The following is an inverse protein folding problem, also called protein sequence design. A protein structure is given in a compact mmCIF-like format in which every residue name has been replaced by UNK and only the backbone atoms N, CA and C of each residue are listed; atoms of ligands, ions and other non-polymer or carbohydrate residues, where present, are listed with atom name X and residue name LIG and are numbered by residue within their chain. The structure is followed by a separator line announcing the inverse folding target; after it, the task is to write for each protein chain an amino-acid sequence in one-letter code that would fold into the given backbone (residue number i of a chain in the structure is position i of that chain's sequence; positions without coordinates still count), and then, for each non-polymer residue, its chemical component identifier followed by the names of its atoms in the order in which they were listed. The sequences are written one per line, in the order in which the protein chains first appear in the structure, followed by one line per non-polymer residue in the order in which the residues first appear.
data_IF_578507603277
#
_entry.id   IF_578507603277
#
_cell.length_a   1.000
_cell.length_b   1.000
_cell.length_c   1.000
_cell.angle_alpha   90.00
_cell.angle_beta   90.00
_cell.angle_gamma   90.00
#
_symmetry.space_group_name_H-M   'P 1'
#
loop_
_entity.id
_entity.type
_entity.pdbx_description
1 polymer ?
#
# COMPACT_ATOMS: atom_id res chain seq x y z
N UNK A 1 -83.80 43.52 -32.44
CA UNK A 1 -82.88 43.52 -31.34
C UNK A 1 -83.05 42.77 -30.30
N UNK A 2 -81.30 42.23 -30.34
CA UNK A 2 -81.09 40.99 -29.08
C UNK A 2 -80.58 42.28 -27.95
N UNK A 3 -81.09 41.91 -26.67
CA UNK A 3 -80.77 42.28 -25.42
C UNK A 3 -79.08 42.40 -25.14
N UNK A 4 -78.15 42.97 -25.02
CA UNK A 4 -76.95 42.90 -24.50
C UNK A 4 -77.28 42.51 -22.86
N UNK A 5 -76.65 41.39 -22.45
CA UNK A 5 -76.80 40.91 -21.18
C UNK A 5 -75.50 41.52 -20.16
N UNK A 6 -76.23 42.78 -19.48
CA UNK A 6 -75.42 43.03 -18.83
C UNK A 6 -74.59 42.70 -17.35
N UNK A 7 -74.69 41.48 -16.88
CA UNK A 7 -74.89 41.14 -15.43
C UNK A 7 -73.74 40.11 -15.34
N UNK A 8 -73.12 39.47 -16.31
CA UNK A 8 -71.74 38.82 -16.09
C UNK A 8 -70.04 39.16 -15.64
N UNK A 9 -70.37 40.36 -15.96
CA UNK A 9 -68.87 41.52 -15.52
C UNK A 9 -68.44 41.28 -14.33
N UNK A 10 -69.78 41.56 -13.57
CA UNK A 10 -69.31 42.34 -12.01
C UNK A 10 -69.12 40.57 -11.12
N UNK A 11 -69.69 39.51 -11.46
CA UNK A 11 -69.49 38.55 -10.81
C UNK A 11 -68.27 37.79 -10.49
N UNK A 12 -67.57 37.75 -12.01
CA UNK A 12 -66.31 37.39 -12.33
C UNK A 12 -65.18 37.83 -11.65
N UNK A 13 -65.28 39.49 -11.75
CA UNK A 13 -64.20 40.50 -11.05
C UNK A 13 -64.25 40.29 -9.01
N UNK A 14 -65.49 40.46 -8.52
CA UNK A 14 -65.77 39.60 -7.08
C UNK A 14 -65.07 38.81 -7.19
N UNK A 15 -64.96 37.66 -7.64
CA UNK A 15 -64.42 36.08 -7.90
C UNK A 15 -62.92 36.08 -7.40
N UNK A 16 -62.16 36.91 -8.72
CA UNK A 16 -61.22 37.09 -8.51
C UNK A 16 -60.24 37.79 -7.47
N UNK A 17 -61.12 38.86 -7.08
CA UNK A 17 -60.44 39.86 -5.57
C UNK A 17 -60.79 38.76 -4.76
N UNK A 18 -61.63 38.32 -4.38
CA UNK A 18 -61.57 37.21 -3.63
C UNK A 18 -60.72 35.89 -3.55
N UNK A 19 -60.28 35.60 -4.28
CA UNK A 19 -59.08 34.51 -4.88
C UNK A 19 -57.69 34.79 -4.27
N UNK A 20 -57.54 35.96 -4.69
CA UNK A 20 -56.06 37.12 -4.87
C UNK A 20 -56.09 37.82 -3.20
N UNK A 21 -57.31 37.54 -2.19
CA UNK A 21 -57.52 37.86 -1.03
C UNK A 21 -56.85 36.46 -0.32
N UNK A 22 -57.75 35.54 -0.59
CA UNK A 22 -57.29 33.94 0.19
C UNK A 22 -55.54 33.87 -0.27
N UNK A 23 -54.85 33.68 -1.36
CA UNK A 23 -53.84 33.07 -1.70
C UNK A 23 -52.77 34.06 -1.14
N UNK A 24 -53.50 35.35 -0.97
CA UNK A 24 -52.36 36.47 0.22
C UNK A 24 -52.15 36.16 1.33
N UNK A 25 -53.63 35.75 1.72
CA UNK A 25 -53.74 35.54 3.14
C UNK A 25 -52.79 34.35 3.50
N UNK A 26 -53.11 33.25 2.60
CA UNK A 26 -51.66 31.91 2.86
C UNK A 26 -50.52 32.30 2.47
N UNK A 27 -50.22 33.08 1.74
CA UNK A 27 -48.76 33.58 1.92
C UNK A 27 -47.95 34.33 2.77
N UNK A 28 -48.89 35.17 3.54
CA UNK A 28 -48.75 35.62 4.95
C UNK A 28 -48.46 34.95 5.92
N UNK A 29 -49.35 33.87 5.89
CA UNK A 29 -49.56 32.60 6.89
C UNK A 29 -48.67 31.65 6.51
N UNK A 30 -47.84 31.37 5.20
CA UNK A 30 -46.89 30.88 5.12
C UNK A 30 -45.63 31.38 5.62
N UNK A 31 -45.26 32.65 4.86
CA UNK A 31 -44.16 33.64 6.03
C UNK A 31 -43.93 34.15 7.52
N UNK A 32 -45.00 33.56 8.00
CA UNK A 32 -45.36 33.81 9.73
C UNK A 32 -44.81 32.39 9.81
N UNK A 33 -44.98 31.06 9.36
CA UNK A 33 -44.26 29.96 9.76
C UNK A 33 -42.73 29.76 9.25
N UNK A 34 -42.78 30.13 8.29
CA UNK A 34 -41.19 29.88 7.60
C UNK A 34 -40.17 30.43 9.05
N UNK A 35 -40.89 32.04 9.06
CA UNK A 35 -40.08 33.05 10.24
C UNK A 35 -40.08 32.18 11.67
N UNK A 36 -40.99 31.93 11.95
CA UNK A 36 -41.15 31.16 13.32
C UNK A 36 -39.71 30.24 13.63
N UNK A 37 -39.91 28.76 12.41
CA UNK A 37 -39.12 27.90 12.37
C UNK A 37 -37.42 28.09 12.08
N UNK A 38 -37.30 29.69 10.89
CA UNK A 38 -35.77 30.16 11.14
C UNK A 38 -35.73 30.77 12.52
N UNK A 39 -36.05 31.30 13.69
CA UNK A 39 -36.14 31.84 14.57
C UNK A 39 -35.98 30.18 15.72
N UNK A 40 -36.50 29.28 15.10
CA UNK A 40 -36.56 28.10 16.58
C UNK A 40 -34.70 27.50 15.72
N UNK A 41 -34.47 27.61 14.56
CA UNK A 41 -32.93 27.04 14.14
C UNK A 41 -31.92 27.98 14.76
N UNK A 42 -32.34 29.42 14.84
CA UNK A 42 -30.90 30.57 15.17
C UNK A 42 -31.09 30.05 16.97
N UNK A 43 -32.06 30.09 17.58
CA UNK A 43 -31.81 29.82 18.67
C UNK A 43 -31.04 28.27 19.38
N UNK A 44 -31.47 27.27 18.34
CA UNK A 44 -30.73 25.96 19.15
C UNK A 44 -29.57 26.16 18.03
N UNK A 45 -28.66 26.95 17.54
CA UNK A 45 -27.84 27.13 16.73
C UNK A 45 -26.67 28.06 17.93
N UNK A 46 -27.67 29.08 18.41
CA UNK A 46 -26.93 29.61 19.54
C UNK A 46 -27.00 29.29 20.95
N UNK A 47 -27.50 27.92 21.03
CA UNK A 47 -27.40 27.05 22.16
C UNK A 47 -25.89 26.38 22.10
N UNK A 48 -25.84 25.62 20.46
CA UNK A 48 -24.78 24.93 20.60
C UNK A 48 -23.77 25.70 20.27
N UNK A 49 -23.49 26.98 20.12
CA UNK A 49 -22.40 27.87 20.40
C UNK A 49 -21.94 28.12 21.81
N UNK A 50 -22.80 28.29 22.28
CA UNK A 50 -22.61 28.90 23.76
C UNK A 50 -22.13 27.42 24.29
N UNK A 51 -22.66 26.09 24.23
CA UNK A 51 -22.04 24.79 24.73
C UNK A 51 -20.52 24.87 24.48
N UNK A 52 -20.07 24.79 23.03
CA UNK A 52 -18.90 24.79 22.66
C UNK A 52 -18.00 25.75 22.91
N UNK A 53 -18.31 27.08 23.58
CA UNK A 53 -18.19 27.55 24.33
C UNK A 53 -17.23 27.58 25.51
N UNK A 54 -17.99 26.98 26.19
CA UNK A 54 -17.97 26.00 27.53
C UNK A 54 -17.01 25.31 27.36
N UNK A 55 -16.95 24.10 26.59
CA UNK A 55 -16.34 22.93 26.37
C UNK A 55 -14.91 23.68 25.80
N UNK A 56 -14.06 24.83 25.13
CA UNK A 56 -13.89 25.58 24.59
C UNK A 56 -12.81 25.88 26.17
N UNK A 57 -13.45 26.46 27.27
CA UNK A 57 -12.69 27.06 28.54
C UNK A 57 -12.17 26.21 29.58
N UNK A 58 -13.32 25.05 29.45
CA UNK A 58 -12.96 23.85 30.43
C UNK A 58 -11.18 23.18 29.34
N UNK A 59 -10.96 23.04 28.15
CA UNK A 59 -10.19 22.58 27.54
C UNK A 59 -8.50 23.31 28.24
N UNK A 60 -9.16 25.12 27.59
CA UNK A 60 -8.17 26.10 28.18
C UNK A 60 -7.63 25.53 30.04
N UNK A 61 -8.57 25.20 30.43
CA UNK A 61 -8.57 25.18 32.08
C UNK A 61 -7.26 24.18 32.25
N UNK A 62 -7.48 22.43 31.58
CA UNK A 62 -6.90 21.49 31.99
C UNK A 62 -5.61 21.59 31.28
N UNK A 63 -5.30 22.43 30.33
CA UNK A 63 -4.60 23.16 29.24
C UNK A 63 -3.21 23.67 30.12
N UNK A 64 -3.36 24.45 30.95
CA UNK A 64 -3.52 25.50 32.16
C UNK A 64 -2.54 24.33 33.32
N UNK A 65 -3.61 23.40 33.77
CA UNK A 65 -3.00 22.57 34.61
C UNK A 65 -1.95 21.73 34.56
N UNK A 66 -2.05 21.30 32.94
CA UNK A 66 -0.60 20.66 32.36
C UNK A 66 0.51 21.38 32.28
N UNK A 67 0.24 22.54 31.83
CA UNK A 67 1.33 23.27 31.91
C UNK A 67 2.40 23.58 33.32
N UNK A 68 1.06 23.52 34.39
CA UNK A 68 2.00 23.28 35.57
C UNK A 68 2.79 22.17 36.20
N UNK A 69 1.99 21.54 35.79
CA UNK A 69 2.85 19.97 36.01
C UNK A 69 4.25 19.40 35.24
N UNK A 70 4.15 20.36 34.03
CA UNK A 70 5.48 20.29 32.93
C UNK A 70 6.63 21.12 33.60
N UNK A 71 6.31 22.26 34.53
CA UNK A 71 6.62 22.97 35.17
C UNK A 71 7.63 22.25 36.62
N UNK A 72 7.00 21.92 36.87
CA UNK A 72 7.24 20.87 38.15
C UNK A 72 8.11 19.85 37.86
N UNK A 73 7.69 18.90 37.40
CA UNK A 73 8.90 17.75 36.26
C UNK A 73 9.90 18.68 36.21
N UNK A 74 10.05 19.72 35.46
CA UNK A 74 11.52 20.34 35.10
C UNK A 74 11.99 20.72 36.05
N UNK A 75 11.51 21.59 37.46
CA UNK A 75 12.46 21.90 38.19
C UNK A 75 12.73 20.39 39.39
N UNK A 76 11.82 19.29 39.38
CA UNK A 76 12.44 18.11 39.92
C UNK A 76 13.46 17.19 38.86
N UNK A 77 13.66 17.68 37.64
CA UNK A 77 14.92 17.21 36.90
C UNK A 77 16.26 18.07 36.85
N UNK A 78 15.90 19.10 37.39
CA UNK A 78 16.94 20.21 37.62
C UNK A 78 17.65 19.76 38.83
N UNK A 79 17.05 19.52 40.09
CA UNK A 79 17.37 19.33 41.55
C UNK A 79 18.18 18.02 40.91
N UNK A 80 17.95 16.77 40.61
CA UNK A 80 18.13 15.48 40.25
C UNK A 80 19.72 15.87 39.89
N UNK A 81 19.97 16.66 38.48
CA UNK A 81 21.08 17.34 38.09
C UNK A 81 21.70 17.31 38.88
N UNK A 82 21.21 18.47 39.68
CA UNK A 82 22.57 19.25 41.04
C UNK A 82 22.68 18.08 41.72
N UNK A 83 22.05 17.46 42.33
CA UNK A 83 22.36 15.86 43.02
C UNK A 83 23.49 15.05 42.41
N UNK A 84 23.24 14.38 41.46
CA UNK A 84 24.26 13.91 40.44
C UNK A 84 25.42 14.85 40.27
N UNK A 85 25.60 16.00 40.00
CA UNK A 85 26.97 16.58 40.33
C UNK A 85 27.83 16.95 41.72
N UNK A 86 26.48 17.39 42.91
CA UNK A 86 27.43 17.07 44.34
C UNK A 86 27.98 15.52 44.48
N UNK A 87 27.85 14.35 43.67
CA UNK A 87 27.98 12.79 44.21
C UNK A 87 29.38 13.24 42.99
N UNK A 88 29.40 13.50 42.12
CA UNK A 88 30.43 13.28 41.28
C UNK A 88 31.98 14.29 42.21
N UNK A 89 31.13 15.14 42.94
CA UNK A 89 32.78 16.00 43.64
C UNK A 89 33.12 15.64 44.70
N UNK A 90 31.94 14.31 45.41
CA UNK A 90 32.56 13.75 46.99
C UNK A 90 33.19 12.34 46.32
N UNK A 91 32.94 11.58 44.82
CA UNK A 91 33.71 10.04 44.61
C UNK A 91 34.83 10.24 44.15
N UNK A 92 35.57 11.29 44.15
CA UNK A 92 36.94 10.51 43.76
C UNK A 92 37.62 10.39 44.79
N UNK A 93 37.55 9.63 45.78
CA UNK A 93 38.55 8.27 46.65
C UNK A 93 38.09 7.20 46.29
N UNK A 94 38.45 6.33 45.41
CA UNK A 94 38.67 4.44 46.17
C UNK A 94 38.61 4.25 44.72
N UNK A 95 38.85 4.44 43.50
CA UNK A 95 39.20 3.09 42.66
C UNK A 95 40.05 3.71 41.40
N UNK A 96 41.64 3.25 42.40
CA UNK A 96 42.74 3.18 42.21
C UNK A 96 43.58 2.51 42.34
N UNK A 97 43.21 1.23 42.69
CA UNK A 97 44.14 -0.46 43.55
C UNK A 97 43.37 -1.07 42.96
N UNK A 98 43.71 -1.52 41.60
CA UNK A 98 44.42 -3.20 41.12
C UNK A 98 44.03 -3.11 39.28
N UNK A 99 45.43 -2.49 38.82
CA UNK A 99 46.10 -3.24 37.69
C UNK A 99 47.35 -3.59 38.01
N UNK A 100 47.78 -4.33 37.87
CA UNK A 100 48.92 -5.04 37.56
C UNK A 100 49.08 -6.78 38.19
N UNK A 101 49.59 -7.37 37.11
CA UNK A 101 49.98 -8.97 37.26
C UNK A 101 48.51 -10.00 36.73
N UNK A 102 48.74 -10.39 35.39
CA UNK A 102 48.98 -11.51 34.67
C UNK A 102 49.34 -11.50 33.21
N UNK A 103 50.54 -11.16 33.07
CA UNK A 103 51.21 -11.64 30.98
C UNK A 103 52.47 -13.17 32.09
N UNK A 104 51.99 -13.87 31.52
CA UNK A 104 53.12 -15.00 30.92
C UNK A 104 53.53 -16.78 31.50
N UNK A 105 52.56 -17.41 30.43
CA UNK A 105 53.80 -18.70 30.55
C UNK A 105 53.69 -19.76 31.65
N UNK A 106 53.57 -21.37 31.22
CA UNK A 106 53.45 -22.02 29.71
C UNK A 106 53.22 -23.50 30.06
N UNK A 107 52.53 -24.09 29.12
CA UNK A 107 52.30 -25.95 29.19
C UNK A 107 52.96 -26.77 30.68
N UNK A 108 52.00 -28.01 30.18
CA UNK A 108 52.20 -29.22 30.71
C UNK A 108 51.55 -30.27 30.83
N UNK A 109 51.56 -31.55 30.05
CA UNK A 109 51.62 -33.04 30.14
C UNK A 109 49.98 -33.46 30.08
N UNK A 110 49.71 -34.17 29.45
CA UNK A 110 49.37 -35.99 29.44
C UNK A 110 48.33 -36.60 30.22
N UNK A 111 47.41 -36.69 30.07
CA UNK A 111 46.60 -38.35 30.86
C UNK A 111 46.33 -38.98 29.86
N UNK A 112 47.30 -40.00 29.56
CA UNK A 112 47.71 -41.18 28.86
C UNK A 112 45.95 -41.90 29.25
N UNK A 113 45.24 -42.30 28.64
CA UNK A 113 43.78 -43.86 28.87
C UNK A 113 43.96 -43.92 27.40
N UNK A 114 43.71 -45.25 27.39
CA UNK A 114 42.74 -46.23 26.53
C UNK A 114 43.29 -46.72 24.99
N UNK A 115 44.07 -47.16 24.81
CA UNK A 115 43.80 -47.83 23.51
C UNK A 115 43.04 -48.52 22.94
N UNK A 116 42.01 -47.47 21.81
CA UNK A 116 41.23 -47.83 20.42
C UNK A 116 42.23 -47.32 20.02
N UNK A 117 42.47 -48.04 18.32
CA UNK A 117 42.96 -47.49 16.94
C UNK A 117 41.78 -46.72 16.44
N UNK A 118 42.13 -45.16 17.13
CA UNK A 118 41.18 -44.13 16.05
C UNK A 118 41.37 -43.98 14.64
N UNK A 119 39.97 -44.43 13.76
CA UNK A 119 40.37 -44.43 12.71
C UNK A 119 40.75 -42.89 12.26
N UNK A 120 41.68 -43.08 11.03
CA UNK A 120 41.93 -41.73 10.77
C UNK A 120 40.61 -41.10 9.96
N UNK A 121 40.63 -39.62 10.55
CA UNK A 121 39.30 -39.02 10.40
C UNK A 121 39.67 -37.90 10.31
N UNK A 122 39.44 -36.75 9.28
CA UNK A 122 39.12 -35.74 9.06
C UNK A 122 38.25 -35.10 9.73
N UNK A 123 38.55 -34.18 10.80
CA UNK A 123 37.77 -33.15 11.12
C UNK A 123 38.34 -32.11 11.75
N UNK A 124 37.68 -31.02 12.43
CA UNK A 124 38.53 -29.43 12.77
C UNK A 124 39.32 -29.42 13.94
N UNK A 125 39.34 -30.95 14.40
CA UNK A 125 40.48 -30.52 15.24
C UNK A 125 42.24 -31.16 14.81
N UNK A 126 42.00 -31.99 13.97
CA UNK A 126 43.50 -32.25 12.69
C UNK A 126 43.42 -31.84 11.24
N UNK A 127 42.86 -30.28 11.42
CA UNK A 127 43.00 -29.49 9.97
C UNK A 127 44.03 -28.89 10.58
N UNK A 128 45.13 -28.78 9.26
CA UNK A 128 46.05 -27.96 9.29
C UNK A 128 46.25 -26.67 8.57
N UNK A 129 45.22 -26.33 7.89
CA UNK A 129 45.21 -25.74 6.71
C UNK A 129 43.57 -24.36 7.38
N UNK A 130 43.88 -23.42 6.77
CA UNK A 130 42.51 -22.22 6.96
C UNK A 130 41.26 -22.59 7.38
N UNK A 131 40.74 -21.85 8.29
CA UNK A 131 39.08 -22.38 8.28
C UNK A 131 38.42 -22.32 6.79
N UNK A 132 39.10 -20.79 5.93
CA UNK A 132 38.17 -21.40 4.74
C UNK A 132 38.25 -22.73 3.21
N UNK A 133 39.49 -22.84 3.89
CA UNK A 133 40.01 -24.34 3.30
C UNK A 133 38.84 -25.68 3.36
N UNK A 134 38.75 -25.43 4.96
CA UNK A 134 37.81 -26.70 5.59
C UNK A 134 36.50 -26.52 5.27
N UNK A 135 35.83 -24.83 5.01
CA UNK A 135 34.52 -24.96 5.03
C UNK A 135 34.37 -25.40 2.53
N UNK A 136 35.50 -25.20 2.33
CA UNK A 136 35.52 -25.37 0.58
C UNK A 136 35.63 -27.34 1.16
N UNK A 137 36.43 -27.72 1.27
CA UNK A 137 36.02 -29.12 1.16
C UNK A 137 35.41 -30.03 1.59
N UNK A 138 34.73 -29.51 2.89
CA UNK A 138 33.13 -29.76 3.03
C UNK A 138 32.03 -29.95 2.49
N UNK A 139 32.02 -28.64 1.60
CA UNK A 139 31.11 -28.40 0.64
C UNK A 139 31.66 -29.39 -0.81
N UNK A 140 32.76 -29.62 -0.78
CA UNK A 140 33.01 -30.55 -1.95
C UNK A 140 32.58 -32.05 -1.85
N UNK A 141 33.21 -32.52 -0.12
CA UNK A 141 32.40 -33.38 -0.06
C UNK A 141 31.06 -33.55 0.03
N UNK A 142 29.85 -32.66 0.71
CA UNK A 142 28.90 -33.51 0.71
C UNK A 142 27.98 -33.05 -1.09
N UNK A 143 28.78 -32.36 -2.12
CA UNK A 143 28.60 -32.89 -3.07
C UNK A 143 28.63 -34.38 -3.85
N UNK A 144 29.92 -34.61 -3.89
CA UNK A 144 30.59 -35.92 -3.84
C UNK A 144 29.43 -37.35 -3.33
N UNK A 145 29.12 -36.66 -1.90
CA UNK A 145 28.47 -37.76 -1.62
C UNK A 145 27.20 -37.67 -2.30
N UNK A 146 26.30 -36.59 -2.27
CA UNK A 146 24.97 -36.34 -2.92
C UNK A 146 24.94 -37.09 -4.43
N UNK A 147 26.01 -37.02 -5.00
CA UNK A 147 26.10 -37.93 -6.52
C UNK A 147 26.06 -39.38 -6.60
N UNK A 148 26.99 -39.95 -5.07
CA UNK A 148 26.73 -40.86 -4.71
C UNK A 148 25.56 -42.09 -4.62
N UNK A 149 25.04 -40.68 -3.45
CA UNK A 149 23.81 -41.65 -2.90
C UNK A 149 22.49 -40.91 -3.90
N UNK A 150 22.11 -40.22 -4.62
CA UNK A 150 20.94 -39.92 -5.68
C UNK A 150 21.45 -39.82 -6.94
N UNK A 151 22.66 -40.09 -7.49
CA UNK A 151 23.04 -40.11 -8.95
C UNK A 151 22.79 -38.09 -9.52
N UNK A 152 22.60 -37.54 -8.51
CA UNK A 152 22.76 -35.85 -8.69
C UNK A 152 24.07 -35.35 -9.49
N UNK A 153 24.25 -35.30 -10.41
CA UNK A 153 24.84 -34.68 -11.35
C UNK A 153 24.61 -32.90 -10.96
N UNK A 154 25.01 -32.06 -10.72
CA UNK A 154 25.30 -30.65 -10.49
C UNK A 154 25.97 -30.03 -11.66
N UNK A 155 25.02 -29.78 -12.74
CA UNK A 155 25.38 -28.44 -13.63
C UNK A 155 25.25 -27.38 -13.15
N UNK A 156 26.22 -26.70 -12.13
CA UNK A 156 26.50 -25.09 -12.17
C UNK A 156 26.49 -24.68 -13.06
N UNK A 157 25.16 -23.87 -13.45
CA UNK A 157 25.08 -22.41 -14.78
C UNK A 157 26.45 -22.05 -14.29
N UNK A 158 27.26 -22.21 -15.90
CA UNK A 158 28.51 -21.71 -15.51
C UNK A 158 28.77 -20.25 -14.51
N UNK A 159 29.18 -20.26 -13.59
CA UNK A 159 29.61 -19.41 -12.82
C UNK A 159 31.52 -19.29 -13.18
N UNK A 160 31.93 -18.86 -13.21
CA UNK A 160 33.81 -18.67 -13.29
C UNK A 160 33.77 -18.78 -12.68
N UNK A 161 34.93 -19.63 -11.68
CA UNK A 161 36.11 -19.99 -11.14
C UNK A 161 36.63 -18.46 -10.64
N UNK A 162 36.44 -17.06 -9.89
CA UNK A 162 36.68 -16.41 -9.88
C UNK A 162 38.14 -16.40 -8.80
N UNK A 163 38.55 -17.42 -7.98
CA UNK A 163 39.51 -17.35 -7.46
C UNK A 163 40.75 -18.19 -7.95
N UNK A 164 40.43 -18.83 -8.90
CA UNK A 164 41.67 -19.61 -9.36
C UNK A 164 42.85 -19.08 -10.24
N UNK A 165 43.58 -19.37 -10.66
CA UNK A 165 45.37 -18.65 -11.27
C UNK A 165 44.08 -19.05 -12.25
N UNK A 166 44.76 -17.81 -13.46
CA UNK A 166 44.73 -17.64 -15.02
C UNK A 166 42.98 -17.33 -15.16
N UNK A 167 41.94 -16.35 -14.16
CA UNK A 167 40.76 -16.57 -13.94
C UNK A 167 40.46 -15.07 -15.17
N UNK A 168 41.38 -14.23 -14.09
CA UNK A 168 41.82 -12.65 -14.58
C UNK A 168 42.00 -12.21 -15.83
N UNK A 169 43.13 -13.18 -16.76
CA UNK A 169 43.57 -13.30 -18.14
C UNK A 169 42.23 -13.56 -18.70
N UNK A 170 41.41 -15.03 -18.36
CA UNK A 170 40.49 -15.44 -19.05
C UNK A 170 39.54 -14.41 -19.43
N UNK A 171 38.96 -13.57 -18.19
CA UNK A 171 37.77 -12.55 -18.14
C UNK A 171 38.21 -10.94 -19.16
N UNK A 172 39.69 -11.45 -18.80
CA UNK A 172 39.89 -10.01 -20.44
C UNK A 172 39.84 -10.41 -21.73
N UNK A 173 40.36 -11.99 -21.95
CA UNK A 173 40.42 -12.05 -23.09
C UNK A 173 39.31 -12.56 -23.61
N UNK A 174 37.86 -12.90 -22.73
CA UNK A 174 36.48 -13.17 -23.46
C UNK A 174 35.44 -11.75 -23.49
N UNK A 175 36.32 -11.02 -22.77
CA UNK A 175 35.84 -9.30 -22.96
C UNK A 175 36.39 -9.08 -23.77
N UNK A 176 37.24 -9.19 -24.49
CA UNK A 176 37.87 -8.22 -25.52
C UNK A 176 37.26 -9.29 -26.85
N UNK A 177 37.01 -10.33 -26.72
CA UNK A 177 36.33 -11.28 -27.57
C UNK A 177 35.04 -11.03 -27.83
N UNK A 178 34.03 -10.36 -26.51
CA UNK A 178 32.52 -10.10 -26.60
C UNK A 178 32.85 -8.68 -27.43
N UNK A 179 34.00 -8.03 -27.08
CA UNK A 179 33.63 -5.93 -27.78
C UNK A 179 33.90 -6.56 -29.19
N UNK A 180 34.73 -7.15 -29.86
CA UNK A 180 34.92 -7.24 -31.16
C UNK A 180 33.79 -8.34 -31.79
N UNK A 181 33.15 -9.28 -31.20
CA UNK A 181 32.74 -9.78 -32.20
C UNK A 181 31.13 -9.97 -31.59
N UNK A 182 30.54 -9.04 -30.86
CA UNK A 182 29.69 -8.58 -30.41
C UNK A 182 28.69 -9.96 -29.99
N UNK A 183 27.39 -9.74 -29.27
CA UNK A 183 26.92 -10.66 -28.58
C UNK A 183 26.69 -12.12 -28.88
N UNK A 184 26.99 -12.03 -29.97
CA UNK A 184 27.23 -13.63 -30.78
C UNK A 184 27.97 -13.94 -30.81
N UNK A 185 29.45 -13.90 -30.72
CA UNK A 185 30.45 -14.27 -30.75
C UNK A 185 30.69 -15.79 -30.13
N UNK A 186 30.05 -16.32 -29.24
CA UNK A 186 29.93 -17.33 -28.87
C UNK A 186 29.69 -18.28 -30.19
N UNK A 187 28.99 -18.33 -31.10
CA UNK A 187 28.91 -19.14 -32.03
C UNK A 187 29.17 -19.95 -32.87
N UNK A 188 30.07 -19.19 -33.04
CA UNK A 188 31.66 -19.97 -34.28
C UNK A 188 32.26 -20.88 -34.09
N UNK A 189 32.75 -20.23 -32.48
CA UNK A 189 34.01 -21.14 -31.35
C UNK A 189 33.17 -22.30 -30.94
N UNK A 190 31.85 -21.95 -30.66
CA UNK A 190 31.01 -22.75 -30.23
C UNK A 190 31.22 -24.13 -31.64
N UNK A 191 30.94 -23.46 -32.16
CA UNK A 191 30.61 -24.64 -33.69
C UNK A 191 32.00 -25.11 -34.21
N UNK A 192 32.86 -24.82 -33.94
CA UNK A 192 34.33 -25.07 -34.14
C UNK A 192 34.41 -26.20 -33.22
N UNK A 193 34.36 -26.00 -32.24
CA UNK A 193 34.67 -26.83 -31.10
C UNK A 193 33.94 -28.03 -31.05
N UNK A 194 33.00 -28.12 -31.21
CA UNK A 194 31.57 -28.89 -31.10
C UNK A 194 30.91 -30.08 -32.33
N UNK A 195 31.51 -29.54 -33.33
CA UNK A 195 30.76 -29.90 -34.79
C UNK A 195 29.20 -29.26 -35.18
N UNK A 196 28.46 -28.61 -34.27
CA UNK A 196 27.15 -28.63 -34.34
C UNK A 196 27.01 -27.02 -33.82
N UNK A 197 25.85 -26.31 -34.36
CA UNK A 197 25.29 -25.23 -33.51
C UNK A 197 24.70 -25.09 -32.36
N UNK A 198 24.78 -24.06 -31.65
CA UNK A 198 23.95 -24.23 -30.08
C UNK A 198 22.82 -24.05 -30.60
N UNK A 199 22.29 -25.08 -28.93
CA UNK A 199 20.65 -25.26 -28.75
C UNK A 199 19.82 -24.50 -29.22
N UNK A 200 18.43 -24.60 -29.47
CA UNK A 200 17.42 -23.34 -29.71
C UNK A 200 17.40 -22.50 -28.68
N UNK A 201 17.64 -23.00 -28.05
CA UNK A 201 16.69 -22.00 -26.29
C UNK A 201 18.38 -21.18 -26.25
N UNK A 202 19.48 -22.10 -26.68
CA UNK A 202 20.59 -20.68 -26.26
C UNK A 202 20.99 -19.62 -27.45
N UNK A 203 20.18 -20.35 -28.65
CA UNK A 203 19.99 -19.22 -29.73
C UNK A 203 18.78 -18.35 -29.25
N UNK A 204 17.44 -18.35 -28.92
CA UNK A 204 16.91 -17.89 -28.90
C UNK A 204 16.90 -16.40 -27.41
N UNK A 205 17.78 -16.38 -25.95
CA UNK A 205 18.53 -16.17 -25.25
C UNK A 205 19.51 -15.22 -25.96
N UNK A 206 20.41 -15.20 -26.64
CA UNK A 206 21.43 -14.78 -27.23
C UNK A 206 20.76 -13.81 -28.31
N UNK A 207 19.41 -13.97 -28.77
CA UNK A 207 18.59 -12.83 -29.56
C UNK A 207 17.84 -11.94 -28.61
N UNK A 208 17.49 -12.53 -26.93
CA UNK A 208 17.10 -11.48 -26.65
C UNK A 208 18.04 -10.66 -25.77
N UNK A 209 19.50 -10.97 -25.78
CA UNK A 209 20.37 -10.10 -25.78
C UNK A 209 20.72 -8.70 -26.54
N UNK A 210 20.95 -9.44 -27.71
CA UNK A 210 20.96 -8.36 -29.06
C UNK A 210 19.77 -7.43 -28.87
N UNK A 211 18.59 -7.89 -28.76
CA UNK A 211 17.44 -6.97 -28.86
C UNK A 211 17.48 -6.18 -27.34
N UNK A 212 18.16 -7.08 -26.56
CA UNK A 212 18.37 -5.25 -25.40
C UNK A 212 19.16 -4.57 -25.78
N UNK A 213 20.71 -4.75 -26.09
CA UNK A 213 21.68 -4.12 -26.21
C UNK A 213 20.57 -3.02 -27.58
N UNK A 214 20.13 -3.48 -28.53
CA UNK A 214 19.75 -2.36 -29.53
C UNK A 214 18.87 -1.15 -28.67
N UNK A 215 17.94 -1.81 -28.40
CA UNK A 215 17.15 -1.12 -27.36
C UNK A 215 17.93 -0.21 -26.74
N UNK A 216 18.51 -0.41 -25.96
CA UNK A 216 19.21 0.40 -25.26
C UNK A 216 19.83 1.46 -26.22
N UNK A 217 20.88 1.14 -27.51
CA UNK A 217 20.84 2.14 -28.31
C UNK A 217 20.24 2.71 -29.00
N UNK A 218 19.31 2.49 -29.46
CA UNK A 218 18.09 3.03 -29.72
C UNK A 218 17.22 4.04 -28.69
N UNK A 219 17.55 3.75 -27.41
CA UNK A 219 16.92 4.91 -26.18
C UNK A 219 18.27 5.99 -26.35
N UNK A 220 19.75 5.62 -26.91
CA UNK A 220 20.39 6.97 -26.67
C UNK A 220 20.39 7.58 -27.79
N UNK A 221 19.95 7.13 -29.40
CA UNK A 221 19.51 7.75 -29.94
C UNK A 221 18.79 8.84 -29.97
N UNK A 222 17.65 8.45 -29.25
CA UNK A 222 16.10 9.61 -29.33
C UNK A 222 16.95 10.07 -28.33
N UNK A 223 17.63 10.81 -27.83
CA UNK A 223 18.48 11.75 -27.15
C UNK A 223 19.87 12.90 -27.74
N UNK A 224 19.87 12.35 -29.22
CA UNK A 224 20.91 13.15 -29.88
C UNK A 224 20.54 14.65 -30.02
N UNK A 225 20.72 15.20 -29.08
CA UNK A 225 20.52 17.01 -29.00
C UNK A 225 20.65 17.59 -27.83
N UNK A 226 21.59 17.29 -26.08
CA UNK A 226 21.89 17.36 -25.25
C UNK A 226 23.34 17.56 -25.93
N UNK A 227 24.05 18.87 -25.30
CA UNK A 227 25.45 19.44 -25.75
C UNK A 227 25.78 18.14 -24.45
N UNK A 228 27.10 18.15 -24.97
CA UNK A 228 28.46 17.28 -24.08
C UNK A 228 28.41 17.60 -22.66
N UNK A 229 28.41 18.80 -22.04
CA UNK A 229 28.50 19.13 -20.53
C UNK A 229 27.28 18.32 -19.34
N UNK A 230 26.15 17.88 -20.03
CA UNK A 230 25.72 17.29 -18.86
C UNK A 230 26.62 16.31 -18.70
N UNK A 231 27.21 16.57 -17.26
CA UNK A 231 28.13 15.74 -16.58
C UNK A 231 26.92 14.88 -15.82
N UNK A 232 27.23 13.12 -15.93
CA UNK A 232 26.24 12.40 -15.71
C UNK A 232 26.12 12.83 -13.90
N UNK A 233 25.04 12.35 -14.00
CA UNK A 233 24.90 12.84 -12.55
C UNK A 233 25.66 11.67 -11.66
N UNK A 234 26.77 12.42 -10.92
CA UNK A 234 27.69 11.40 -10.38
C UNK A 234 26.52 10.43 -9.56
N UNK A 235 26.71 9.35 -9.37
CA UNK A 235 25.80 8.10 -8.57
C UNK A 235 26.03 8.70 -7.36
N UNK A 236 25.55 9.14 -6.40
CA UNK A 236 25.49 9.44 -5.31
C UNK A 236 26.48 8.49 -4.60
N UNK A 237 27.61 8.54 -4.06
CA UNK A 237 28.22 7.59 -3.15
C UNK A 237 26.95 6.56 -2.26
N UNK A 238 26.79 5.54 -2.69
CA UNK A 238 25.93 4.77 -1.66
C UNK A 238 26.40 5.43 -0.66
N UNK A 239 25.68 5.82 0.05
CA UNK A 239 25.94 6.28 1.92
C UNK A 239 25.71 4.74 2.32
N UNK A 240 26.40 4.39 3.40
CA UNK A 240 25.94 2.97 4.27
C UNK A 240 24.69 3.21 4.60
N UNK A 241 23.81 2.05 4.60
CA UNK A 241 22.37 2.40 4.54
C UNK A 241 22.16 2.19 6.55
N UNK A 242 21.87 3.46 6.35
CA UNK A 242 21.40 3.72 8.06
C UNK A 242 20.82 2.87 8.65
N UNK A 243 19.78 2.25 8.01
CA UNK A 243 19.19 0.81 8.35
C UNK A 243 20.17 -0.48 8.84
N UNK A 244 21.40 -0.68 8.16
CA UNK A 244 22.48 -1.56 8.03
C UNK A 244 23.49 -1.47 8.53
N UNK A 245 24.23 -2.20 9.98
CA UNK A 245 25.79 -2.14 10.22
C UNK A 245 25.58 -2.12 11.75
N UNK A 246 26.61 -2.15 12.67
CA UNK A 246 26.60 -1.90 13.79
C UNK A 246 26.25 -0.62 14.78
N UNK A 247 25.71 0.07 13.59
CA UNK A 247 25.18 1.56 14.62
C UNK A 247 23.68 1.59 13.66
N UNK A 248 23.09 0.51 12.91
CA UNK A 248 21.97 0.65 12.97
C UNK A 248 20.85 0.73 13.75
N UNK A 249 20.12 1.60 13.68
CA UNK A 249 19.01 1.95 14.71
C UNK A 249 18.48 0.78 15.27
N UNK A 250 18.79 0.59 16.59
CA UNK A 250 18.03 -0.66 17.21
C UNK A 250 16.56 -0.84 17.28
N UNK A 251 16.14 -1.80 16.81
CA UNK A 251 14.87 -2.26 16.65
C UNK A 251 14.15 -1.61 17.90
N UNK A 252 12.84 -0.52 18.03
CA UNK A 252 12.85 -0.23 19.21
C UNK A 252 12.23 -1.59 19.43
N UNK A 253 11.98 -1.53 21.19
CA UNK A 253 11.10 -2.03 21.80
C UNK A 253 9.76 -2.39 21.25
N UNK A 254 9.68 -3.57 20.67
CA UNK A 254 8.49 -4.43 20.63
C UNK A 254 7.11 -3.60 21.38
N UNK A 255 7.52 -3.73 22.82
CA UNK A 255 6.23 -2.99 23.77
C UNK A 255 6.49 -1.49 23.34
N UNK A 256 7.14 -0.59 23.31
CA UNK A 256 7.10 0.42 22.33
C UNK A 256 6.34 0.84 21.68
N UNK A 257 6.24 -0.38 20.21
CA UNK A 257 5.38 -0.14 18.99
C UNK A 257 4.54 -0.40 19.26
N UNK A 258 3.85 -1.20 20.15
CA UNK A 258 2.32 -1.90 20.77
C UNK A 258 1.73 -0.28 21.15
N UNK A 259 2.51 -0.03 21.94
CA UNK A 259 2.10 1.67 22.66
C UNK A 259 1.74 2.83 21.88
N UNK A 260 2.80 2.63 21.12
CA UNK A 260 2.39 3.84 19.74
C UNK A 260 1.38 3.59 18.80
N UNK A 261 1.02 2.04 18.66
CA UNK A 261 0.06 1.85 17.43
C UNK A 261 -1.01 1.65 18.26
N UNK A 262 -1.18 1.64 19.83
CA UNK A 262 -2.64 1.97 20.27
C UNK A 262 -3.13 3.39 20.29
N UNK A 263 -2.05 4.45 20.48
CA UNK A 263 -2.09 5.72 20.34
C UNK A 263 -2.72 6.32 19.32
N UNK A 264 -2.12 5.90 17.87
CA UNK A 264 -2.61 5.88 16.77
C UNK A 264 -3.93 5.90 16.65
N UNK A 265 -4.42 4.06 16.67
CA UNK A 265 -5.90 4.19 16.86
C UNK A 265 -6.42 4.29 17.40
N UNK A 266 -6.33 5.12 18.65
CA UNK A 266 -7.25 5.80 19.59
C UNK A 266 -7.24 7.13 19.32
N UNK A 267 -6.49 7.55 18.47
CA UNK A 267 -6.89 9.19 17.65
C UNK A 267 -7.59 8.83 16.48
N UNK A 268 -7.31 7.82 15.66
CA UNK A 268 -7.99 7.50 14.40
C UNK A 268 -9.86 7.17 14.99
N UNK A 269 -10.16 6.83 16.42
CA UNK A 269 -11.39 6.16 16.90
C UNK A 269 -12.77 7.42 16.37
N UNK A 270 -13.74 6.57 16.33
CA UNK A 270 -15.02 7.60 15.68
C UNK A 270 -15.96 7.35 15.77
N UNK A 271 -16.94 8.19 16.32
CA UNK A 271 -17.96 8.36 17.06
C UNK A 271 -19.15 7.36 15.67
N UNK A 272 -20.39 6.72 16.16
CA UNK A 272 -21.53 6.57 14.94
C UNK A 272 -21.96 8.28 14.60
N UNK A 273 -22.22 9.07 15.32
CA UNK A 273 -21.93 10.38 14.55
C UNK A 273 -20.99 10.68 13.93
N UNK A 274 -20.29 11.09 14.40
CA UNK A 274 -18.85 11.44 13.45
C UNK A 274 -19.26 10.43 12.04
N UNK A 275 -18.81 9.32 12.12
CA UNK A 275 -18.88 8.55 10.78
C UNK A 275 -20.30 9.16 9.83
N UNK A 276 -20.95 9.29 10.36
CA UNK A 276 -22.28 9.73 9.58
C UNK A 276 -21.64 11.18 8.64
N UNK A 277 -21.20 12.20 9.41
CA UNK A 277 -20.96 13.59 9.39
C UNK A 277 -19.64 12.99 8.18
N UNK A 278 -18.59 12.25 8.54
CA UNK A 278 -17.66 12.01 6.97
C UNK A 278 -18.19 11.87 6.33
N UNK A 279 -19.32 10.29 6.57
CA UNK A 279 -19.69 10.00 5.13
C UNK A 279 -20.59 10.92 4.30
N UNK A 280 -21.09 11.84 4.74
CA UNK A 280 -22.15 12.85 4.20
C UNK A 280 -21.08 14.32 3.68
N UNK A 281 -20.03 14.57 4.44
CA UNK A 281 -19.00 15.49 4.20
C UNK A 281 -18.23 15.02 2.98
N UNK A 282 -18.01 13.68 3.27
CA UNK A 282 -17.01 13.38 2.36
C UNK A 282 -17.41 12.73 0.33
N UNK A 283 -18.89 12.94 0.48
CA UNK A 283 -19.57 13.20 -0.79
C UNK A 283 -18.79 13.80 -2.11
N UNK A 284 -18.35 13.28 -3.19
CA UNK A 284 -17.73 13.48 -4.23
C UNK A 284 -16.50 12.96 -4.42
N UNK A 285 -15.69 12.25 -3.59
CA UNK A 285 -14.13 11.11 -3.06
C UNK A 285 -13.65 12.45 -3.40
N UNK A 286 -12.96 11.80 -5.42
CA UNK A 286 -11.78 12.55 -5.69
C UNK A 286 -11.55 14.14 -5.50
N UNK A 287 -12.76 14.44 -5.91
CA UNK A 287 -13.06 16.16 -5.63
C UNK A 287 -13.47 16.84 -4.23
N UNK A 288 -13.13 16.16 -3.16
CA UNK A 288 -13.36 16.37 -1.92
C UNK A 288 -11.76 16.50 -0.91
N UNK A 289 -11.33 17.32 -0.05
CA UNK A 289 -10.45 17.19 0.61
C UNK A 289 -10.43 16.82 1.70
N UNK A 290 -11.65 16.56 2.09
CA UNK A 290 -12.03 15.43 3.43
C UNK A 290 -11.82 14.19 3.37
N UNK A 291 -12.18 13.57 1.84
CA UNK A 291 -12.48 12.86 1.49
C UNK A 291 -10.88 12.04 1.31
N UNK A 292 -9.76 12.99 0.79
CA UNK A 292 -8.78 12.57 1.01
C UNK A 292 -7.74 12.54 1.99
N UNK A 293 -8.33 13.88 3.00
CA UNK A 293 -7.61 13.85 4.40
C UNK A 293 -8.17 12.49 5.48
N UNK A 294 -9.13 12.07 5.40
CA UNK A 294 -10.04 11.07 6.05
C UNK A 294 -9.03 9.51 5.48
N UNK A 295 -9.28 9.67 4.10
CA UNK A 295 -8.63 8.36 3.67
C UNK A 295 -7.43 7.96 3.72
N UNK A 296 -6.72 8.98 3.55
CA UNK A 296 -4.92 8.88 3.64
C UNK A 296 -4.33 8.05 4.46
N UNK A 297 -5.03 8.42 5.73
CA UNK A 297 -4.89 7.73 7.31
C UNK A 297 -5.84 6.27 7.45
N UNK A 298 -6.23 5.91 6.10
CA UNK A 298 -6.90 4.19 6.56
C UNK A 298 -6.75 3.64 5.36
N UNK A 299 -6.60 2.12 5.80
CA UNK A 299 -6.58 1.08 4.97
C UNK A 299 -8.10 0.86 4.19
N UNK A 300 -8.39 1.15 2.46
CA UNK A 300 -9.35 1.45 1.87
C UNK A 300 -10.16 -0.26 1.28
N UNK A 301 -10.92 -0.38 1.15
CA UNK A 301 -11.42 -1.35 0.78
C UNK A 301 -10.91 -1.98 -0.66
N UNK A 302 -10.40 -1.11 -1.65
CA UNK A 302 -9.59 -0.86 -2.92
C UNK A 302 -8.17 -1.57 -2.67
N UNK A 303 -7.30 -1.73 -1.86
CA UNK A 303 -6.55 -2.17 -1.50
C UNK A 303 -6.56 -3.79 -0.54
N UNK A 304 -7.52 -3.84 -0.20
CA UNK A 304 -7.82 -4.75 0.62
C UNK A 304 -7.15 -6.34 0.03
N UNK A 305 -7.89 -6.69 -1.24
CA UNK A 305 -7.58 -7.55 -2.10
C UNK A 305 -5.74 -7.93 -2.21
N UNK A 306 -5.24 -7.01 -2.19
CA UNK A 306 -3.96 -7.19 -2.09
C UNK A 306 -3.19 -7.25 -0.73
N UNK A 307 -3.83 -6.97 -0.17
CA UNK A 307 -3.14 -7.53 1.89
C UNK A 307 -3.64 -9.18 1.91
N UNK A 308 -5.21 -9.34 1.71
CA UNK A 308 -5.36 -10.52 1.86
C UNK A 308 -4.84 -11.57 1.41
N UNK A 309 -4.34 -11.73 -0.08
CA UNK A 309 -3.65 -12.30 -1.13
C UNK A 309 -2.46 -12.48 -0.94
N UNK A 310 -1.54 -11.53 0.12
CA UNK A 310 -0.06 -11.79 0.56
C UNK A 310 0.36 -12.70 1.12
N UNK A 311 0.86 -13.62 0.61
CA UNK A 311 1.84 -15.03 1.40
C UNK A 311 2.20 -14.53 2.33
N UNK A 312 2.61 -15.65 3.59
CA UNK A 312 3.14 -15.22 4.91
C UNK A 312 4.57 -14.86 4.56
N UNK A 313 5.26 -15.82 3.28
CA UNK A 313 7.00 -15.37 3.13
C UNK A 313 6.74 -14.24 2.39
N UNK A 314 5.65 -14.09 1.56
CA UNK A 314 6.52 -12.54 0.95
C UNK A 314 6.69 -11.51 1.77
N UNK A 315 7.81 -11.17 1.24
CA UNK A 315 7.94 -9.92 2.28
C UNK A 315 6.93 -8.55 2.73
N UNK A 316 6.67 -7.83 3.35
CA UNK A 316 5.26 -6.73 3.48
C UNK A 316 5.77 -4.88 3.12
N UNK A 317 7.01 -4.99 3.05
CA UNK A 317 7.48 -3.66 3.17
C UNK A 317 7.56 -2.95 1.87
N UNK A 318 7.18 -3.60 0.71
CA UNK A 318 6.84 -3.47 -0.44
C UNK A 318 5.08 -2.93 -0.41
N UNK A 319 4.91 -3.61 0.11
CA UNK A 319 3.26 -3.45 0.13
C UNK A 319 2.76 -2.14 0.93
N UNK A 320 2.94 -2.44 2.37
CA UNK A 320 3.39 -1.10 3.13
C UNK A 320 3.79 0.19 2.57
N UNK A 321 4.67 0.29 1.86
CA UNK A 321 5.44 1.40 1.28
C UNK A 321 4.34 2.25 0.06
N UNK A 322 3.88 1.06 -0.48
CA UNK A 322 2.96 1.29 -2.02
C UNK A 322 1.42 1.62 -1.00
N UNK A 323 0.82 1.84 0.33
CA UNK A 323 0.16 1.75 0.68
C UNK A 323 0.15 3.43 1.36
N UNK A 324 1.36 3.28 1.94
CA UNK A 324 1.93 4.93 2.51
C UNK A 324 1.85 6.24 1.32
N UNK A 325 2.28 5.24 0.10
CA UNK A 325 3.16 7.02 -0.55
C UNK A 325 2.41 6.55 -1.59
N UNK A 326 0.66 6.29 -1.60
CA UNK A 326 -0.30 6.85 -2.58
C UNK A 326 0.27 8.08 -3.66
N UNK A 327 1.17 7.18 -5.22
CA UNK A 327 1.04 8.10 -6.02
C UNK A 327 -0.29 9.08 -6.56
N UNK A 328 -0.49 10.24 -6.45
CA UNK A 328 -1.31 11.14 -7.49
C UNK A 328 -1.27 10.73 -8.92
N UNK A 329 -1.03 9.83 -9.20
CA UNK A 329 -1.09 9.40 -10.87
C UNK A 329 -2.50 9.32 -11.57
N UNK A 330 -2.81 9.85 -12.36
CA UNK A 330 -4.08 10.01 -12.62
C UNK A 330 -3.96 9.05 -14.24
N UNK A 331 -4.60 7.95 -14.59
CA UNK A 331 -4.33 7.39 -15.76
C UNK A 331 -5.40 7.05 -16.46
N UNK A 332 -5.32 7.06 -17.98
CA UNK A 332 -6.24 6.85 -19.00
C UNK A 332 -7.46 6.33 -18.61
N UNK A 333 -7.12 5.04 -17.54
CA UNK A 333 -8.25 3.63 -17.23
C UNK A 333 -9.16 4.40 -16.07
N UNK A 334 -8.34 5.66 -15.61
CA UNK A 334 -9.45 5.98 -14.43
C UNK A 334 -9.75 7.32 -14.45
N UNK A 335 -9.32 8.05 -15.57
CA UNK A 335 -10.15 9.38 -16.32
C UNK A 335 -11.22 8.42 -16.96
N UNK A 336 -11.02 7.28 -17.43
CA UNK A 336 -12.70 6.56 -18.52
C UNK A 336 -13.30 6.56 -17.12
N UNK A 337 -12.57 5.80 -16.71
CA UNK A 337 -13.66 4.86 -15.52
C UNK A 337 -14.89 6.22 -14.76
N UNK A 338 -13.82 7.43 -14.24
CA UNK A 338 -15.06 8.69 -13.53
C UNK A 338 -15.99 9.21 -14.53
N UNK A 339 -15.08 9.23 -16.01
CA UNK A 339 -16.27 9.75 -16.88
C UNK A 339 -17.53 9.19 -17.13
N UNK A 340 -17.23 7.50 -17.30
CA UNK A 340 -18.15 6.72 -17.53
C UNK A 340 -19.34 6.29 -16.44
N UNK A 341 -18.62 6.30 -14.97
CA UNK A 341 -19.63 5.94 -13.93
C UNK A 341 -20.79 6.07 -13.82
N UNK A 342 -21.02 7.74 -13.87
CA UNK A 342 -22.10 8.50 -14.03
C UNK A 342 -23.04 7.97 -15.00
N UNK A 343 -22.65 7.66 -16.61
CA UNK A 343 -23.67 7.01 -17.71
C UNK A 343 -24.04 5.70 -16.40
N UNK A 344 -23.00 5.00 -16.36
CA UNK A 344 -23.09 3.70 -15.81
C UNK A 344 -24.26 3.42 -15.00
N UNK A 345 -23.65 4.39 -13.85
CA UNK A 345 -25.16 4.40 -12.60
C UNK A 345 -26.61 4.93 -13.34
N UNK A 346 -26.81 6.12 -14.18
CA UNK A 346 -28.22 6.00 -14.86
C UNK A 346 -28.70 4.99 -15.53
N UNK A 347 -28.13 3.94 -16.02
CA UNK A 347 -28.26 3.20 -17.04
C UNK A 347 -29.09 1.75 -15.96
N UNK A 348 -27.91 1.76 -15.21
CA UNK A 348 -28.60 1.16 -13.72
C UNK A 348 -29.73 1.14 -13.13
N UNK A 349 -30.09 2.52 -12.72
CA UNK A 349 -31.53 3.00 -12.18
C UNK A 349 -32.44 2.96 -13.12
N UNK A 350 -32.21 2.72 -14.59
CA UNK A 350 -33.06 3.35 -15.50
C UNK A 350 -33.55 1.64 -15.63
N UNK A 351 -32.73 1.11 -15.95
CA UNK A 351 -32.60 -0.48 -16.20
C UNK A 351 -33.82 -1.63 -14.65
N UNK A 352 -33.29 -1.24 -13.71
CA UNK A 352 -33.65 -2.00 -12.54
C UNK A 352 -34.64 -1.64 -11.70
N UNK A 353 -35.03 0.07 -12.20
CA UNK A 353 -35.95 0.63 -11.75
C UNK A 353 -35.85 0.93 -10.16
N UNK A 354 -34.43 1.42 -9.82
CA UNK A 354 -33.90 1.49 -8.54
C UNK A 354 -33.37 3.12 -8.50
N UNK A 355 -33.51 3.67 -7.48
CA UNK A 355 -33.04 4.95 -7.03
C UNK A 355 -31.78 4.51 -6.50
N UNK A 356 -30.05 5.22 -7.29
CA UNK A 356 -28.74 4.83 -6.38
C UNK A 356 -28.54 6.49 -5.38
N UNK A 357 -28.08 6.70 -4.78
CA UNK A 357 -27.50 7.59 -3.77
C UNK A 357 -26.50 7.79 -3.89
N UNK A 358 -25.69 8.89 -4.05
CA UNK A 358 -24.43 9.20 -4.28
C UNK A 358 -24.09 8.61 -2.58
N UNK A 359 -23.03 8.11 -2.21
CA UNK A 359 -22.25 7.65 -1.23
C UNK A 359 -20.65 8.62 -0.80
N UNK A 360 -20.46 8.60 0.25
CA UNK A 360 -18.92 9.07 0.76
C UNK A 360 -17.86 8.13 0.96
N UNK A 361 -17.25 8.22 2.20
CA UNK A 361 -16.36 7.15 3.20
C UNK A 361 -17.33 6.60 4.35
N UNK A 362 -17.09 5.48 4.05
CA UNK A 362 -17.70 4.75 5.46
C UNK A 362 -16.80 4.37 6.09
N UNK A 363 -16.61 4.40 7.40
CA UNK A 363 -15.16 4.17 8.40
C UNK A 363 -15.74 2.69 9.31
N UNK A 364 -15.09 2.27 9.48
CA UNK A 364 -15.47 1.08 10.83
C UNK A 364 -15.48 1.67 12.37
N UNK A 365 -16.32 1.51 12.72
CA UNK A 365 -16.38 2.02 14.35
C UNK A 365 -15.38 1.00 15.15
N UNK A 366 -15.59 -0.18 14.96
CA UNK A 366 -15.04 -1.30 15.30
C UNK A 366 -13.01 -1.15 15.47
N UNK A 367 -12.82 -0.95 13.90
CA UNK A 367 -11.31 -0.94 13.35
C UNK A 367 -11.47 0.28 12.84
N UNK A 368 -10.76 1.23 13.17
CA UNK A 368 -11.20 2.58 12.62
C UNK A 368 -10.17 2.96 11.68
N UNK A 369 -9.00 2.06 11.66
CA UNK A 369 -8.13 2.07 10.35
C UNK A 369 -8.83 1.21 8.89
N UNK A 370 -10.02 1.05 9.17
CA UNK A 370 -10.08 0.71 8.28
C UNK A 370 -11.53 1.43 7.55
N UNK A 371 -11.62 1.36 6.74
CA UNK A 371 -12.55 2.39 5.37
C UNK A 371 -13.58 1.89 4.40
N UNK A 372 -14.37 2.24 3.22
CA UNK A 372 -14.63 1.94 2.34
C UNK A 372 -15.63 3.35 1.67
N UNK A 373 -15.63 3.24 0.52
CA UNK A 373 -16.13 4.17 -0.22
C UNK A 373 -16.90 3.30 -1.47
N UNK A 374 -18.32 3.01 -0.87
CA UNK A 374 -19.54 2.37 -2.32
C UNK A 374 -19.36 3.89 -3.11
N UNK A 375 -19.93 2.97 -4.49
CA UNK A 375 -20.13 3.92 -5.42
C UNK A 375 -21.08 4.42 -5.78
N UNK A 376 -22.29 3.99 -4.81
CA UNK A 376 -23.33 4.84 -4.44
C UNK A 376 -24.53 3.26 -3.47
N UNK A 377 -25.35 3.91 -2.82
CA UNK A 377 -26.11 3.19 -2.00
C UNK A 377 -28.03 3.06 -2.69
N UNK A 378 -28.33 1.74 -2.23
CA UNK A 378 -29.93 1.60 -2.60
C UNK A 378 -30.65 1.34 -2.01
N UNK A 379 -31.30 2.29 -1.28
CA UNK A 379 -32.21 2.14 -0.17
C UNK A 379 -31.78 1.91 1.04
N UNK A 380 -31.75 1.30 1.80
CA UNK A 380 -30.41 0.93 3.40
C UNK A 380 -29.76 -0.34 3.30
N UNK A 381 -30.41 -0.84 2.31
CA UNK A 381 -29.15 -2.11 2.79
C UNK A 381 -28.90 -2.87 1.67
N UNK A 382 -28.45 -2.16 0.34
CA UNK A 382 -27.60 -2.44 -0.41
C UNK A 382 -26.65 -1.24 -1.41
N UNK A 383 -25.70 -1.59 -1.61
CA UNK A 383 -24.54 -0.91 -1.95
C UNK A 383 -24.36 -0.81 -3.42
N UNK A 384 -23.43 -0.49 -4.48
CA UNK A 384 -23.81 -0.91 -5.93
C UNK A 384 -21.93 -0.06 -6.03
N UNK A 385 -21.38 -0.98 -6.65
CA UNK A 385 -19.76 -0.82 -7.22
C UNK A 385 -19.92 -0.99 -8.72
N UNK A 386 -19.60 0.51 -9.52
CA UNK A 386 -19.25 0.44 -10.80
C UNK A 386 -18.06 0.11 -10.87
N UNK A 387 -17.75 -0.53 -12.26
CA UNK A 387 -16.15 -0.86 -13.01
C UNK A 387 -16.63 -0.65 -14.47
N UNK A 388 -15.94 0.16 -14.87
CA UNK A 388 -15.98 1.28 -16.53
C UNK A 388 -14.48 0.36 -16.58
N UNK A 389 -14.47 -0.53 -17.30
CA UNK A 389 -13.44 -1.32 -18.12
C UNK A 389 -12.96 -0.71 -19.03
N UNK A 390 -11.78 0.04 -19.26
CA UNK A 390 -11.34 0.38 -20.36
C UNK A 390 -10.88 -0.37 -21.40
N UNK A 391 -10.43 -1.60 -20.68
CA UNK A 391 -9.71 -2.57 -21.78
C UNK A 391 -10.92 -2.99 -23.10
N UNK A 392 -11.90 -3.15 -22.20
CA UNK A 392 -13.10 -3.44 -22.99
C UNK A 392 -13.57 -2.41 -23.78
N UNK A 393 -13.29 -1.11 -23.63
CA UNK A 393 -13.75 -0.21 -24.53
C UNK A 393 -13.01 -0.22 -25.84
N UNK A 394 -11.94 -0.69 -25.74
CA UNK A 394 -10.85 -0.74 -27.27
C UNK A 394 -11.30 -2.03 -27.76
N UNK A 395 -11.98 -2.65 -27.76
CA UNK A 395 -12.68 -3.74 -28.71
C UNK A 395 -13.66 -3.54 -29.39
N UNK A 396 -14.00 -3.98 -30.31
CA UNK A 396 -14.75 -3.48 -32.09
C UNK A 396 -15.60 -3.61 -31.42
N UNK A 397 -16.81 -2.19 -31.86
CA UNK A 397 -18.05 -2.34 -31.96
C UNK A 397 -18.87 -3.38 -32.20
N UNK A 398 -18.44 -4.16 -32.90
CA UNK A 398 -19.39 -5.83 -32.98
C UNK A 398 -19.04 -6.50 -31.61
N UNK A 399 -18.50 -6.06 -31.09
CA UNK A 399 -18.68 -7.23 -29.79
C UNK A 399 -19.58 -6.82 -28.77
N UNK A 400 -21.07 -7.71 -28.85
CA UNK A 400 -21.82 -6.82 -28.27
C UNK A 400 -22.36 -8.01 -27.06
N UNK A 401 -21.66 -8.18 -26.80
CA UNK A 401 -22.36 -9.29 -25.70
C UNK A 401 -20.92 -9.29 -25.28
N UNK A 402 -21.42 -9.69 -23.40
CA UNK A 402 -20.93 -9.61 -22.13
C UNK A 402 -19.33 -10.85 -22.56
N UNK A 403 -20.07 -12.15 -22.86
CA UNK A 403 -19.87 -13.48 -23.05
C UNK A 403 -18.17 -13.36 -23.89
N UNK A 404 -18.52 -12.59 -25.20
CA UNK A 404 -17.65 -12.14 -26.03
C UNK A 404 -16.37 -11.23 -25.62
N UNK A 405 -16.78 -10.43 -25.18
CA UNK A 405 -16.12 -9.69 -23.95
C UNK A 405 -14.96 -10.94 -23.60
N UNK A 406 -15.27 -11.75 -22.50
CA UNK A 406 -14.98 -12.56 -21.64
C UNK A 406 -13.67 -13.32 -22.36
N UNK A 407 -14.40 -13.81 -23.44
CA UNK A 407 -13.64 -15.00 -24.13
C UNK A 407 -12.48 -14.10 -25.02
N UNK A 408 -12.72 -13.05 -25.25
CA UNK A 408 -11.57 -12.24 -25.95
C UNK A 408 -10.36 -11.40 -25.09
N UNK A 409 -10.76 -11.35 -24.08
CA UNK A 409 -10.16 -10.34 -23.13
C UNK A 409 -9.31 -12.03 -22.00
N UNK A 410 -9.80 -12.71 -21.99
CA UNK A 410 -9.70 -14.24 -21.06
C UNK A 410 -9.04 -13.87 -19.72
N UNK A 411 -7.81 -13.89 -19.58
CA UNK A 411 -7.25 -13.92 -17.80
C UNK A 411 -7.35 -11.89 -17.88
N UNK A 412 -7.10 -11.60 -18.70
CA UNK A 412 -7.03 -9.70 -18.95
C UNK A 412 -8.29 -9.20 -17.97
N UNK A 413 -9.61 -9.75 -18.30
CA UNK A 413 -10.72 -9.30 -17.37
C UNK A 413 -11.10 -10.01 -15.86
N UNK A 414 -11.74 -8.98 -15.57
CA UNK A 414 -12.08 -9.88 -13.62
C UNK A 414 -13.39 -10.47 -13.90
N UNK A 415 -13.81 -10.93 -15.05
CA UNK A 415 -15.63 -11.55 -15.02
C UNK A 415 -15.17 -12.62 -15.66
N UNK A 416 -15.63 -14.10 -14.93
CA UNK A 416 -15.59 -15.38 -15.32
C UNK A 416 -16.81 -16.16 -15.90
N UNK A 417 -17.14 -17.04 -16.27
CA UNK A 417 -18.40 -17.90 -16.55
C UNK A 417 -18.62 -19.10 -15.78
N UNK A 418 -19.02 -19.14 -14.67
CA UNK A 418 -19.21 -20.92 -14.00
C UNK A 418 -21.00 -20.28 -14.15
N UNK A 419 -21.36 -21.89 -14.51
CA UNK A 419 -22.81 -22.79 -14.24
C UNK A 419 -23.40 -21.81 -15.26
N UNK A 420 -23.39 -21.21 -16.28
CA UNK A 420 -23.86 -19.98 -17.51
C UNK A 420 -24.10 -18.84 -16.68
N UNK A 421 -23.70 -18.63 -15.97
CA UNK A 421 -23.93 -17.42 -15.17
C UNK A 421 -22.61 -16.30 -15.06
N UNK A 422 -22.72 -15.18 -15.53
CA UNK A 422 -21.41 -14.31 -15.47
C UNK A 422 -21.05 -13.95 -13.98
N UNK A 423 -19.87 -13.98 -13.66
CA UNK A 423 -19.86 -13.43 -11.79
C UNK A 423 -18.33 -13.31 -11.77
N UNK A 424 -18.17 -12.34 -11.05
CA UNK A 424 -17.11 -11.55 -10.92
C UNK A 424 -15.65 -13.07 -10.15
N UNK A 425 -14.60 -12.96 -10.60
CA UNK A 425 -13.21 -14.24 -10.51
C UNK A 425 -13.46 -13.92 -9.06
N UNK A 426 -13.48 -14.79 -8.07
CA UNK A 426 -12.86 -15.07 -6.93
C UNK A 426 -11.02 -14.74 -6.25
N UNK A 427 -10.91 -15.36 -7.27
CA UNK A 427 -9.59 -14.58 -6.80
C UNK A 427 -8.66 -13.19 -7.94
N UNK A 428 -9.97 -12.23 -7.88
CA UNK A 428 -9.47 -10.70 -8.41
C UNK A 428 -10.04 -10.06 -7.32
N UNK A 429 -8.91 -9.24 -7.26
CA UNK A 429 -8.55 -7.80 -6.33
C UNK A 429 -10.00 -7.07 -6.14
N UNK A 430 -10.95 -6.79 -7.10
CA UNK A 430 -12.54 -6.48 -6.84
C UNK A 430 -12.99 -7.28 -6.59
N UNK A 431 -12.61 -8.99 -6.01
CA UNK A 431 -13.77 -9.09 -5.35
C UNK A 431 -13.61 -8.44 -3.76
N UNK A 432 -12.44 -8.80 -3.28
CA UNK A 432 -12.45 -8.07 -2.07
C UNK A 432 -12.16 -7.41 -1.82
N UNK A 433 -12.69 -6.31 -2.70
CA UNK A 433 -12.97 -4.49 -2.22
C UNK A 433 -14.40 -4.96 -1.80
N UNK A 434 -15.58 -5.29 -2.60
CA UNK A 434 -16.95 -6.08 -2.51
C UNK A 434 -16.95 -6.07 -1.10
N UNK A 435 -16.63 -6.78 -0.96
CA UNK A 435 -16.94 -8.32 0.20
C UNK A 435 -16.48 -7.29 1.49
N UNK A 436 -15.59 -6.14 1.06
CA UNK A 436 -14.89 -5.51 2.42
C UNK A 436 -16.46 -3.78 2.30
N UNK A 437 -16.84 -3.86 1.67
CA UNK A 437 -17.90 -2.57 1.47
C UNK A 437 -18.33 -2.66 2.55
N UNK A 438 -18.67 -1.24 3.08
CA UNK A 438 -20.10 -0.84 4.17
C UNK A 438 -21.26 -1.91 3.86
N UNK A 439 -21.95 -2.46 4.90
CA UNK A 439 -23.17 -3.07 5.18
C UNK A 439 -23.79 -3.22 6.23
N UNK A 440 -24.76 -2.45 6.66
CA UNK A 440 -25.27 -1.89 7.49
C UNK A 440 -26.68 -2.97 7.87
N UNK A 441 -26.05 -3.91 8.53
CA UNK A 441 -27.27 -4.60 9.13
C UNK A 441 -27.33 -5.01 10.64
N UNK A 442 -28.13 -4.46 11.16
CA UNK A 442 -28.61 -4.95 13.14
C UNK A 442 -28.15 -6.63 13.28
N UNK A 443 -27.50 -6.71 13.82
CA UNK A 443 -27.02 -7.98 14.83
C UNK A 443 -26.59 -9.13 13.41
N UNK A 444 -25.54 -9.00 13.69
CA UNK A 444 -24.07 -9.68 13.35
C UNK A 444 -22.93 -9.66 12.29
N UNK A 445 -21.83 -8.85 13.56
CA UNK A 445 -20.50 -8.51 12.55
C UNK A 445 -20.56 -9.60 11.67
N UNK A 446 -20.24 -9.31 10.63
CA UNK A 446 -20.02 -10.42 9.59
C UNK A 446 -19.79 -9.28 8.20
N UNK A 447 -18.89 -9.09 7.34
CA UNK A 447 -18.74 -8.27 6.19
C UNK A 447 -19.53 -9.67 5.50
N UNK A 448 -20.84 -9.66 4.96
CA UNK A 448 -21.54 -10.67 3.99
C UNK A 448 -21.61 -9.84 2.63
N UNK A 449 -21.64 -10.50 1.47
CA UNK A 449 -21.45 -10.67 0.53
C UNK A 449 -22.41 -9.92 -0.20
N UNK A 450 -22.42 -8.25 -0.46
CA UNK A 450 -22.91 -7.34 -1.31
C UNK A 450 -23.39 -7.63 -2.63
N UNK A 451 -24.87 -7.89 -3.08
CA UNK A 451 -25.01 -8.63 -4.24
C UNK A 451 -24.80 -7.82 -5.91
N UNK A 452 -23.43 -8.26 -6.11
CA UNK A 452 -22.51 -7.31 -7.58
C UNK A 452 -23.50 -7.99 -8.87
N UNK A 453 -24.65 -7.28 -9.02
CA UNK A 453 -25.07 -7.48 -11.00
C UNK A 453 -24.16 -6.41 -11.94
N UNK A 454 -23.81 -7.08 -12.51
CA UNK A 454 -22.87 -6.84 -13.61
C UNK A 454 -23.91 -6.00 -14.76
#
# INVERSE_FOLDING_TARGET
MPRYNRYGRSRSKKAKTKQLYWDGKQHLETEEMIRKENEEEIQEVQQEIQDVQQETQDVQQETQEVQQEIQDVQQETQETQEDNTRHMETGETSVEKTFQQKELLPTNMNAENGCKSTKEHVCYKNWDNSAPAMEADMVVQGFNISEEMHGLRFNQGKRLNLIQRGSYQRRVQLSGLRYNGKTEWHTSPYKDATGSSPGQHFKTFLKRQVNSAEKKSCRKRLFDGKPDNATKPKKAKMMPNHDYGPKADQLEDPEMIVQQVEEIIKGLHVTELDRDRIQISSIGQFGNEVYESERKHRLTASLFGRVVKRKKHTPCHALVRSILKQSNCMTEAMEYGILKEKVAKGIFEKSQNLQVSESGLWIDTQNPYLAASPDGLIGNDAIIEVKCLHSASKLPATTSTLDEVIDLLGNKICLEKRDNKIQLKRNHNYYYQVYTGPVEHHKQKQMLPSCVRW
#
